data_IF_000511755102
#
_entry.id   IF_000511755102
#
_cell.length_a   1.000
_cell.length_b   1.000
_cell.length_c   1.000
_cell.angle_alpha   90.00
_cell.angle_beta   90.00
_cell.angle_gamma   90.00
#
_symmetry.space_group_name_H-M   'P 1'
#
loop_
_entity.id
_entity.type
_entity.pdbx_description
1 polymer ?
#
# COMPACT_ATOMS: atom_id res chain seq x y z
N UNK A 1 29.56 25.49 -0.55
CA UNK A 1 30.61 24.38 0.59
C UNK A 1 29.59 24.10 1.61
N UNK A 2 28.91 22.52 1.50
CA UNK A 2 27.97 22.41 3.15
C UNK A 2 26.86 23.31 3.28
N UNK A 3 25.69 22.91 3.14
CA UNK A 3 25.44 21.05 4.24
C UNK A 3 24.10 20.49 3.43
N UNK A 4 24.31 19.39 3.03
CA UNK A 4 24.16 18.34 2.87
C UNK A 4 23.62 17.95 4.32
N UNK A 5 22.33 18.53 4.75
CA UNK A 5 21.45 17.87 5.99
C UNK A 5 20.93 16.58 5.29
N UNK A 6 21.56 15.69 5.14
CA UNK A 6 21.12 14.02 5.27
C UNK A 6 20.74 13.49 6.09
N UNK A 7 19.57 14.23 6.90
CA UNK A 7 18.30 14.09 7.70
C UNK A 7 18.34 12.77 7.33
N UNK A 8 18.51 11.15 8.00
CA UNK A 8 18.00 10.04 8.18
C UNK A 8 16.77 9.75 7.79
N UNK A 9 15.87 9.81 6.79
CA UNK A 9 14.30 9.97 7.32
C UNK A 9 14.01 8.78 8.21
N UNK A 10 12.77 8.87 8.56
CA UNK A 10 12.61 7.65 9.98
C UNK A 10 11.04 7.27 9.16
N UNK A 11 11.01 6.13 9.21
CA UNK A 11 10.25 5.54 8.16
C UNK A 11 9.88 3.86 9.12
N UNK A 12 8.67 3.38 9.19
CA UNK A 12 8.35 1.79 9.64
C UNK A 12 9.32 0.94 8.89
N UNK A 13 9.22 -0.41 9.62
CA UNK A 13 9.79 -1.48 8.93
C UNK A 13 9.12 -1.46 7.47
N UNK A 14 10.06 -2.15 6.36
CA UNK A 14 9.55 -1.92 5.41
C UNK A 14 9.99 -3.53 4.76
N UNK A 15 9.20 -4.36 4.76
CA UNK A 15 9.41 -5.50 4.66
C UNK A 15 9.06 -5.76 3.13
N UNK A 16 9.87 -7.20 2.52
CA UNK A 16 10.07 -7.20 1.45
C UNK A 16 8.59 -7.82 0.76
N UNK A 17 8.02 -7.38 -0.60
CA UNK A 17 7.25 -7.87 -1.15
C UNK A 17 6.59 -9.71 -1.21
N UNK A 18 5.67 -9.76 -0.70
CA UNK A 18 5.03 -11.04 -0.40
C UNK A 18 4.28 -11.41 -2.00
N UNK A 19 3.95 -12.65 -2.00
CA UNK A 19 3.14 -12.97 -3.05
C UNK A 19 1.87 -13.85 -2.35
N UNK A 20 0.57 -13.54 -2.95
CA UNK A 20 0.02 -14.49 -2.90
C UNK A 20 -1.15 -14.84 -3.93
N UNK A 21 -1.80 -16.02 -3.78
CA UNK A 21 -3.10 -16.94 -4.31
C UNK A 21 -4.34 -16.87 -3.62
N UNK A 22 -4.08 -16.32 -2.31
CA UNK A 22 -5.54 -16.04 -1.59
C UNK A 22 -5.57 -14.72 -1.63
N UNK A 23 -7.39 -14.05 -2.29
CA UNK A 23 -7.15 -12.94 -2.02
C UNK A 23 -7.40 -12.48 -0.95
N UNK A 24 -8.60 -13.28 0.26
CA UNK A 24 -8.61 -12.70 1.29
C UNK A 24 -6.93 -12.44 1.98
N UNK A 25 -6.42 -12.90 2.15
CA UNK A 25 -4.59 -12.89 2.44
C UNK A 25 -4.44 -11.75 1.64
N UNK A 26 -4.08 -12.12 0.43
CA UNK A 26 -3.60 -10.27 -0.16
C UNK A 26 -4.35 -8.92 0.50
N UNK A 27 -5.51 -9.12 0.25
CA UNK A 27 -6.73 -7.85 1.58
C UNK A 27 -5.86 -7.89 2.50
N UNK A 28 -5.95 -8.60 3.70
CA UNK A 28 -5.01 -8.62 4.77
C UNK A 28 -3.62 -7.66 5.30
N UNK A 29 -3.09 -8.18 3.69
CA UNK A 29 -1.86 -7.72 4.00
C UNK A 29 -1.75 -6.74 3.52
N UNK A 30 -2.41 -5.87 2.90
CA UNK A 30 -2.92 -4.39 2.50
C UNK A 30 -3.26 -3.89 3.77
N UNK A 31 -4.14 -3.79 4.61
CA UNK A 31 -4.62 -3.58 5.43
C UNK A 31 -3.50 -3.71 7.11
N UNK A 32 -2.61 -4.89 6.94
CA UNK A 32 -1.84 -4.33 7.57
C UNK A 32 -0.85 -3.44 7.51
N UNK A 33 -0.23 -3.41 6.29
CA UNK A 33 1.11 -2.45 5.69
C UNK A 33 0.31 -0.65 6.08
N UNK A 34 -1.12 -1.09 5.38
CA UNK A 34 -2.12 0.14 5.67
C UNK A 34 -2.31 0.89 7.38
N UNK A 35 -2.66 0.08 8.00
CA UNK A 35 -2.75 0.45 9.63
C UNK A 35 -1.07 0.33 10.25
N UNK A 36 0.24 0.08 9.70
CA UNK A 36 1.59 0.28 10.24
C UNK A 36 1.67 1.78 9.80
N UNK A 37 1.37 2.31 8.60
CA UNK A 37 1.81 3.03 7.92
C UNK A 37 0.74 4.50 8.59
N UNK A 38 -0.28 4.36 8.57
CA UNK A 38 -1.14 5.15 9.45
C UNK A 38 -1.01 5.39 10.85
N UNK A 39 -0.56 4.26 12.09
CA UNK A 39 -0.25 4.08 13.11
C UNK A 39 0.80 4.89 13.42
N UNK A 40 1.93 4.66 12.88
CA UNK A 40 3.51 5.40 12.59
C UNK A 40 3.20 6.91 12.54
N UNK A 41 2.63 7.21 11.57
CA UNK A 41 2.69 8.80 11.17
C UNK A 41 1.82 9.45 12.35
N UNK A 42 0.70 8.91 12.91
CA UNK A 42 -0.45 9.25 14.06
C UNK A 42 0.58 9.75 15.17
N UNK A 43 1.61 8.37 15.64
CA UNK A 43 2.02 8.80 16.69
C UNK A 43 3.12 9.48 16.73
N UNK A 44 3.63 9.66 15.24
CA UNK A 44 4.78 10.29 14.95
C UNK A 44 4.42 11.75 14.93
N UNK A 45 3.26 12.03 14.67
CA UNK A 45 2.68 13.44 14.84
C UNK A 45 2.32 13.69 16.08
N UNK A 46 1.98 12.94 16.85
CA UNK A 46 1.61 13.35 18.68
C UNK A 46 2.78 13.47 18.96
N UNK A 47 3.76 12.55 19.20
CA UNK A 47 5.17 13.28 19.41
C UNK A 47 5.71 14.38 19.42
N UNK A 48 5.32 14.90 17.95
CA UNK A 48 6.02 16.23 17.57
C UNK A 48 4.84 17.68 17.68
N UNK A 49 3.82 17.24 17.85
CA UNK A 49 2.82 18.39 18.58
C UNK A 49 3.62 18.56 20.28
N UNK A 50 3.51 17.15 21.15
CA UNK A 50 3.67 17.27 22.25
C UNK A 50 5.02 17.95 22.67
N UNK A 51 5.95 17.84 21.79
CA UNK A 51 7.80 17.62 22.47
C UNK A 51 8.50 18.53 21.51
N UNK A 52 7.68 18.94 20.01
CA UNK A 52 8.52 19.40 18.77
C UNK A 52 9.08 19.05 18.02
N UNK A 53 9.17 19.19 17.15
CA UNK A 53 9.62 18.87 15.37
C UNK A 53 11.11 18.00 15.71
N UNK A 54 11.16 16.95 15.44
CA UNK A 54 11.85 15.40 15.47
C UNK A 54 13.71 15.77 14.91
N UNK A 55 13.31 16.93 14.32
CA UNK A 55 14.78 17.79 13.58
C UNK A 55 15.22 16.67 12.57
N UNK A 56 13.97 15.49 11.66
CA UNK A 56 14.17 14.91 10.97
C UNK A 56 12.63 14.10 9.82
N UNK A 57 12.84 14.11 9.02
CA UNK A 57 12.16 13.54 7.87
C UNK A 57 11.16 12.61 8.35
N UNK A 58 10.02 12.31 8.45
CA UNK A 58 9.17 11.16 9.33
C UNK A 58 8.28 11.40 7.88
N UNK A 59 8.32 9.74 7.38
CA UNK A 59 7.38 9.13 6.36
C UNK A 59 7.17 7.92 6.76
N UNK A 60 6.12 7.64 5.78
CA UNK A 60 5.31 6.36 5.83
C UNK A 60 4.57 6.42 4.29
N UNK A 61 4.64 4.95 3.41
CA UNK A 61 4.05 5.14 2.07
C UNK A 61 2.90 4.03 1.94
N UNK A 62 1.98 4.16 1.05
CA UNK A 62 0.61 3.67 0.60
C UNK A 62 1.25 2.52 0.75
N UNK A 63 0.55 1.61 0.90
CA UNK A 63 0.62 -0.11 0.86
C UNK A 63 0.23 -0.42 -1.17
N UNK A 64 0.96 -1.33 -1.87
CA UNK A 64 0.89 -1.40 -3.15
C UNK A 64 0.31 -2.60 -3.77
N UNK A 65 -0.15 -3.31 -4.68
CA UNK A 65 -0.46 -4.40 -5.34
C UNK A 65 0.19 -4.14 -6.57
N UNK A 66 1.07 -4.98 -6.90
CA UNK A 66 0.92 -5.79 -8.15
C UNK A 66 1.30 -7.37 -8.99
N UNK A 67 0.66 -7.04 -9.79
CA UNK A 67 0.46 -8.37 -10.65
C UNK A 67 1.61 -8.51 -12.24
N UNK A 68 2.08 -9.73 -12.20
CA UNK A 68 2.98 -9.69 -13.31
C UNK A 68 2.17 -10.65 -14.44
N UNK A 69 2.05 -10.04 -15.69
CA UNK A 69 1.92 -11.35 -16.35
C UNK A 69 2.68 -11.55 -17.87
N UNK A 70 3.37 -13.07 -17.66
CA UNK A 70 4.41 -13.33 -18.27
C UNK A 70 4.25 -13.57 -19.84
N UNK A 71 2.60 -14.17 -20.27
CA UNK A 71 2.34 -15.01 -21.52
C UNK A 71 1.22 -13.87 -21.84
N UNK A 72 0.70 -14.18 -23.24
CA UNK A 72 -0.48 -13.48 -23.97
C UNK A 72 -2.01 -15.10 -23.63
N UNK A 73 -1.79 -15.11 -22.49
CA UNK A 73 -3.01 -16.08 -22.12
C UNK A 73 -4.22 -15.51 -22.97
N UNK A 74 -5.21 -16.68 -22.71
CA UNK A 74 -6.28 -16.69 -23.88
C UNK A 74 -7.22 -16.18 -23.12
N UNK A 75 -7.20 -14.66 -22.70
CA UNK A 75 -8.51 -13.84 -21.93
C UNK A 75 -9.33 -14.46 -22.06
N UNK A 76 -10.56 -14.44 -21.77
CA UNK A 76 -12.21 -14.90 -22.18
C UNK A 76 -12.37 -13.26 -22.57
N UNK A 77 -12.17 -12.64 -23.33
CA UNK A 77 -12.42 -11.16 -24.04
C UNK A 77 -13.86 -10.68 -23.74
N UNK A 78 -14.63 -11.42 -23.13
CA UNK A 78 -16.32 -11.22 -22.97
C UNK A 78 -16.15 -10.95 -21.53
N UNK A 79 -15.29 -10.45 -21.07
CA UNK A 79 -15.35 -10.12 -18.99
C UNK A 79 -15.52 -8.49 -19.27
N UNK A 80 -16.34 -7.58 -18.91
CA UNK A 80 -15.44 -6.23 -18.99
C UNK A 80 -14.60 -5.66 -18.35
N UNK A 81 -14.05 -6.37 -17.29
CA UNK A 81 -13.47 -5.89 -16.77
C UNK A 81 -12.13 -6.91 -15.96
N UNK A 82 -10.79 -6.80 -15.35
CA UNK A 82 -10.22 -8.45 -15.05
C UNK A 82 -9.66 -8.74 -16.07
N UNK A 83 -8.92 -8.19 -17.13
CA UNK A 83 -8.26 -8.61 -18.38
C UNK A 83 -6.91 -7.71 -18.10
N UNK A 84 -6.05 -8.21 -18.78
CA UNK A 84 -4.92 -7.42 -18.84
C UNK A 84 -3.97 -7.88 -20.54
N UNK A 85 -4.16 -6.42 -20.92
CA UNK A 85 -4.22 -5.94 -22.62
C UNK A 85 -2.97 -6.92 -22.83
N UNK A 86 -1.60 -6.98 -22.58
CA UNK A 86 -0.45 -7.57 -22.94
C UNK A 86 0.31 -8.13 -21.41
N UNK A 87 1.33 -9.09 -21.73
CA UNK A 87 2.62 -9.46 -21.04
C UNK A 87 3.15 -7.79 -20.00
N UNK A 88 3.31 -7.97 -18.94
CA UNK A 88 3.81 -6.81 -18.19
C UNK A 88 3.52 -6.76 -16.88
N UNK A 89 4.09 -5.69 -16.26
CA UNK A 89 3.97 -5.41 -14.35
C UNK A 89 2.98 -4.56 -14.14
N UNK A 90 2.00 -4.79 -13.67
CA UNK A 90 0.86 -3.97 -13.35
C UNK A 90 0.90 -3.51 -11.93
N UNK A 91 0.73 -2.33 -11.46
CA UNK A 91 0.92 -2.04 -9.99
C UNK A 91 -0.22 -0.72 -9.58
N UNK A 92 -0.93 -0.80 -7.98
CA UNK A 92 -1.40 0.36 -8.07
C UNK A 92 -0.95 0.39 -6.61
N UNK A 93 -1.29 1.69 -5.89
CA UNK A 93 -1.27 1.93 -4.56
C UNK A 93 -2.68 1.92 -4.11
N UNK A 94 -2.76 1.12 -2.92
CA UNK A 94 -3.90 1.25 -2.15
C UNK A 94 -4.24 2.10 -0.83
N UNK A 95 -5.41 2.94 -0.65
CA UNK A 95 -5.93 3.34 0.87
C UNK A 95 -7.08 3.05 1.34
N UNK A 96 -7.08 3.34 2.90
CA UNK A 96 -8.38 2.62 3.17
C UNK A 96 -8.98 0.93 2.40
N UNK A 97 -7.72 -0.05 2.89
CA UNK A 97 -7.80 -1.44 2.37
C UNK A 97 -9.36 -1.79 3.24
N UNK A 98 -9.68 -1.44 4.10
CA UNK A 98 -10.40 -2.16 5.33
C UNK A 98 -11.75 -1.37 5.26
N UNK A 99 -11.91 -0.22 4.02
CA UNK A 99 -13.26 0.49 3.36
C UNK A 99 -13.70 -0.61 2.27
N UNK A 100 -12.30 -0.87 1.10
CA UNK A 100 -12.58 -1.34 0.21
C UNK A 100 -12.74 -2.81 0.27
N UNK A 101 -12.51 -3.40 1.00
CA UNK A 101 -12.26 -4.85 1.05
C UNK A 101 -12.82 -5.92 0.48
N UNK A 102 -14.25 -5.92 0.37
CA UNK A 102 -14.98 -6.65 -0.36
C UNK A 102 -14.53 -6.24 -1.80
N UNK A 103 -14.97 -5.34 -2.46
CA UNK A 103 -14.28 -5.13 -3.70
C UNK A 103 -12.82 -5.36 -3.92
N UNK A 104 -11.99 -5.15 -3.34
CA UNK A 104 -10.79 -6.17 -3.75
C UNK A 104 -10.49 -7.56 -3.55
N UNK A 105 -11.04 -7.44 -2.34
CA UNK A 105 -11.34 -9.55 -2.62
C UNK A 105 -12.08 -9.74 -3.73
N UNK A 106 -12.97 -9.29 -4.44
CA UNK A 106 -13.95 -9.73 -5.63
C UNK A 106 -13.01 -9.02 -6.63
N UNK A 107 -11.82 -8.01 -6.84
CA UNK A 107 -11.40 -8.00 -8.09
C UNK A 107 -9.88 -9.02 -8.04
N UNK A 108 -9.26 -8.90 -6.76
CA UNK A 108 -7.96 -9.78 -6.85
C UNK A 108 -8.12 -11.43 -7.16
N UNK A 109 -9.64 -11.82 -6.68
CA UNK A 109 -9.89 -13.14 -7.19
C UNK A 109 -10.39 -13.40 -8.76
N UNK A 110 -10.74 -12.27 -9.08
CA UNK A 110 -10.80 -12.01 -10.68
C UNK A 110 -9.60 -12.42 -11.42
N UNK A 111 -8.37 -11.64 -11.38
CA UNK A 111 -6.87 -11.62 -11.60
C UNK A 111 -6.44 -12.91 -11.17
N UNK A 112 -6.57 -13.72 -9.81
CA UNK A 112 -6.00 -14.71 -9.43
C UNK A 112 -6.51 -15.83 -10.58
N UNK A 113 -7.76 -15.89 -11.39
CA UNK A 113 -8.26 -16.91 -11.43
C UNK A 113 -8.34 -16.80 -13.31
N UNK A 114 -8.36 -16.08 -13.87
CA UNK A 114 -8.35 -15.71 -15.03
C UNK A 114 -7.13 -15.44 -15.48
N UNK A 115 -6.07 -15.02 -14.86
CA UNK A 115 -4.72 -15.21 -15.72
C UNK A 115 -3.77 -16.43 -14.81
N UNK A 116 -4.27 -17.13 -13.87
CA UNK A 116 -3.60 -18.08 -12.98
C UNK A 116 -1.92 -17.82 -12.03
N UNK A 117 -2.20 -16.12 -12.11
CA UNK A 117 -1.02 -15.65 -11.45
C UNK A 117 -1.28 -15.33 -9.38
N UNK A 118 -0.33 -15.61 -9.30
CA UNK A 118 -0.30 -14.77 -7.52
C UNK A 118 -0.40 -13.02 -7.45
N UNK A 119 -0.48 -12.53 -6.90
CA UNK A 119 -0.56 -10.98 -6.63
C UNK A 119 0.32 -10.68 -5.93
N UNK A 120 1.14 -10.11 -6.00
CA UNK A 120 2.50 -9.69 -4.81
C UNK A 120 1.72 -8.24 -4.45
N UNK A 121 1.99 -8.19 -2.62
CA UNK A 121 1.37 -7.18 -2.18
C UNK A 121 2.69 -6.43 -1.41
N UNK A 122 2.82 -5.26 -1.05
CA UNK A 122 4.34 -4.56 -0.41
C UNK A 122 4.23 -3.01 -0.04
N UNK A 123 4.92 -2.35 0.41
CA UNK A 123 4.81 -0.97 0.18
C UNK A 123 5.27 -0.40 -1.02
N UNK A 124 4.92 0.95 -1.56
CA UNK A 124 4.99 1.29 -2.27
C UNK A 124 5.69 2.73 -2.58
N UNK A 125 6.54 3.09 -3.68
CA UNK A 125 7.16 4.43 -3.15
C UNK A 125 6.49 5.93 -3.48
N UNK A 126 5.14 5.87 -2.94
CA UNK A 126 4.36 6.55 -2.65
C UNK A 126 3.99 7.39 -1.37
N UNK A 127 4.45 8.71 -0.92
CA UNK A 127 4.42 8.78 0.55
C UNK A 127 3.22 9.05 0.89
N UNK A 128 2.74 8.54 2.13
CA UNK A 128 1.21 9.02 2.68
C UNK A 128 1.43 10.35 3.23
N UNK A 129 0.76 11.42 2.94
CA UNK A 129 0.85 12.59 3.29
C UNK A 129 -0.12 12.87 4.86
N UNK A 130 0.43 13.17 5.84
CA UNK A 130 0.01 12.74 6.99
C UNK A 130 -1.21 13.15 7.80
N UNK A 131 -2.37 14.36 7.01
CA UNK A 131 -3.35 14.38 7.39
C UNK A 131 -4.85 12.98 6.94
N UNK A 132 -4.33 12.19 5.95
CA UNK A 132 -4.86 11.40 5.58
C UNK A 132 -4.93 10.28 6.55
N UNK A 133 -3.46 9.79 7.60
CA UNK A 133 -3.17 9.18 8.68
C UNK A 133 -3.76 9.55 9.70
N UNK A 134 -4.15 10.42 10.17
CA UNK A 134 -4.55 11.29 11.59
C UNK A 134 -5.94 11.22 11.09
N UNK A 135 -6.56 11.58 10.09
CA UNK A 135 -8.31 12.02 9.82
C UNK A 135 -9.06 10.59 10.41
N UNK A 136 -8.19 9.56 10.11
CA UNK A 136 -8.86 8.14 10.63
C UNK A 136 -8.60 7.25 12.04
N UNK A 137 -7.86 8.20 12.70
CA UNK A 137 -8.02 8.00 14.48
C UNK A 137 -8.54 9.24 15.31
N UNK A 138 -9.18 8.68 15.77
CA UNK A 138 -10.15 9.65 16.97
C UNK A 138 -8.91 10.37 17.73
N UNK A 139 -8.10 11.13 17.33
CA UNK A 139 -7.22 12.10 17.98
C UNK A 139 -8.53 13.52 17.99
N UNK A 140 -8.62 13.70 18.82
CA UNK A 140 -8.87 14.86 19.39
C UNK A 140 -7.70 16.14 18.64
N UNK A 141 -8.15 16.73 17.75
CA UNK A 141 -7.27 17.92 18.01
C UNK A 141 -7.26 18.78 18.64
N UNK A 142 -6.27 19.41 19.83
CA UNK A 142 -6.61 20.74 20.38
C UNK A 142 -7.05 21.55 20.19
#
# INVERSE_FOLDING_TARGET
MQDDHNSATLSPDAPAMESFSSAAAAVDRLEALYNQATQFLSDQFLRAVAKGHPGRRIRAFYPEIRLTVASFDQVDTRLAFGHVSAPGTYATTVTRPDLFRNYLIQQIELLVRNHGVTVEIGLSDTPMPVHFAVSGSTVAIP
#
